data_IF_262190452406
#
_entry.id   IF_262190452406
#
_cell.length_a   1.000
_cell.length_b   1.000
_cell.length_c   1.000
_cell.angle_alpha   90.00
_cell.angle_beta   90.00
_cell.angle_gamma   90.00
#
_symmetry.space_group_name_H-M   'P 1'
#
loop_
_entity.id
_entity.type
_entity.pdbx_description
1 polymer ?
#
# COMPACT_ATOMS: atom_id res chain seq x y z
N UNK A 1 9.71 -6.30 5.02
CA UNK A 1 9.65 -7.79 5.32
C UNK A 1 8.86 -7.75 6.25
N UNK A 2 8.57 -7.31 7.06
CA UNK A 2 7.40 -7.73 8.12
C UNK A 2 5.76 -7.88 7.60
N UNK A 3 5.91 -6.69 6.46
CA UNK A 3 3.95 -6.20 5.64
C UNK A 3 3.84 -7.77 4.92
N UNK A 4 5.38 -8.51 4.05
CA UNK A 4 4.83 -10.09 3.69
C UNK A 4 4.69 -11.12 4.15
N UNK A 5 4.87 -11.01 5.12
CA UNK A 5 4.81 -12.71 6.23
C UNK A 5 2.88 -12.39 6.38
N UNK A 6 2.74 -11.00 7.37
CA UNK A 6 0.78 -10.76 7.32
C UNK A 6 0.31 -11.00 6.10
N UNK A 7 0.50 -10.44 5.31
CA UNK A 7 -0.17 -10.67 3.59
C UNK A 7 -0.17 -12.30 3.16
N UNK A 8 1.02 -12.42 2.85
CA UNK A 8 1.06 -14.50 3.19
C UNK A 8 0.40 -15.34 3.36
N UNK A 9 -0.31 -14.86 4.86
CA UNK A 9 -1.31 -15.27 5.23
C UNK A 9 -3.15 -15.12 4.89
N UNK A 10 -2.66 -13.78 4.77
CA UNK A 10 -4.21 -13.12 4.21
C UNK A 10 -4.79 -13.54 3.01
N UNK A 11 -3.82 -14.12 1.62
CA UNK A 11 -4.01 -14.54 0.20
C UNK A 11 -4.77 -15.40 0.28
N UNK A 12 -4.54 -16.48 0.99
CA UNK A 12 -5.75 -17.82 0.67
C UNK A 12 -7.01 -17.56 1.45
N UNK A 13 -7.52 -16.64 2.03
CA UNK A 13 -8.53 -16.32 2.94
C UNK A 13 -9.48 -15.67 1.95
N UNK A 14 -8.78 -15.04 1.42
CA UNK A 14 -9.67 -13.58 0.72
C UNK A 14 -9.52 -13.37 -0.64
N UNK A 15 -9.13 -14.34 -1.11
CA UNK A 15 -8.61 -14.45 -3.03
C UNK A 15 -7.98 -13.46 -3.41
N UNK A 16 -6.97 -13.81 -4.23
CA UNK A 16 -5.66 -13.67 -4.85
C UNK A 16 -6.33 -12.26 -5.47
N UNK A 17 -7.94 -11.70 -6.14
CA UNK A 17 -8.40 -10.84 -6.96
C UNK A 17 -8.69 -10.10 -6.14
N UNK A 18 -8.85 -9.97 -5.02
CA UNK A 18 -9.66 -9.19 -3.86
C UNK A 18 -8.51 -8.74 -3.54
N UNK A 19 -7.51 -9.22 -2.93
CA UNK A 19 -6.49 -8.85 -2.42
C UNK A 19 -5.47 -7.83 -3.30
N UNK A 20 -5.69 -8.17 -4.67
CA UNK A 20 -4.59 -7.11 -5.75
C UNK A 20 -5.79 -6.04 -5.82
N UNK A 21 -6.57 -6.00 -5.55
CA UNK A 21 -7.70 -4.67 -5.87
C UNK A 21 -7.52 -3.73 -4.49
N UNK A 22 -7.45 -4.57 -3.56
CA UNK A 22 -7.26 -3.71 -2.54
C UNK A 22 -6.02 -2.79 -2.24
N UNK A 23 -4.64 -3.70 -2.57
CA UNK A 23 -3.72 -3.06 -2.85
C UNK A 23 -3.41 -2.00 -4.05
N UNK A 24 -3.96 -2.17 -4.74
CA UNK A 24 -4.10 -0.68 -5.98
C UNK A 24 -5.02 0.22 -5.72
N UNK A 25 -6.01 0.15 -4.88
CA UNK A 25 -6.75 1.31 -4.25
C UNK A 25 -5.90 1.95 -2.96
N UNK A 26 -5.49 0.96 -2.24
CA UNK A 26 -4.91 1.70 -1.22
C UNK A 26 -3.63 2.53 -1.78
N UNK A 27 -2.86 2.00 -3.05
CA UNK A 27 -1.94 2.92 -3.35
C UNK A 27 -2.17 4.08 -4.14
N UNK A 28 -3.34 3.52 -4.69
CA UNK A 28 -3.59 4.98 -5.73
C UNK A 28 -4.30 6.11 -4.10
N UNK A 29 -4.83 5.63 -3.13
CA UNK A 29 -5.59 6.50 -2.33
C UNK A 29 -4.06 7.17 -1.59
N UNK A 30 -3.01 6.55 -1.52
CA UNK A 30 -2.07 6.48 -0.84
C UNK A 30 -1.36 8.10 -1.40
N UNK A 31 -1.22 8.12 -3.22
CA UNK A 31 -0.89 9.02 -3.51
C UNK A 31 -1.59 10.09 -4.51
N UNK A 32 -2.72 10.22 -4.21
CA UNK A 32 -3.72 11.28 -3.91
C UNK A 32 -3.25 12.34 -2.58
N UNK A 33 -3.84 11.74 -1.62
CA UNK A 33 -3.21 12.23 -0.14
C UNK A 33 -1.86 13.13 -0.25
N UNK A 34 -0.68 12.21 -0.92
CA UNK A 34 0.44 12.45 -0.97
C UNK A 34 0.44 14.00 -2.28
N UNK A 35 -0.45 13.84 -2.94
CA UNK A 35 -0.91 15.51 -3.99
C UNK A 35 -1.51 16.55 -2.95
N UNK A 36 -2.22 16.08 -2.21
CA UNK A 36 -3.07 17.25 -1.58
C UNK A 36 -1.74 17.78 -0.61
N UNK A 37 -0.67 16.83 -0.23
CA UNK A 37 0.44 17.10 0.84
C UNK A 37 1.08 18.32 0.31
N UNK A 38 0.91 18.82 -0.32
CA UNK A 38 1.42 20.34 -1.09
C UNK A 38 0.70 21.45 -0.77
N UNK A 39 -0.04 21.23 -0.30
CA UNK A 39 -1.31 22.37 0.31
C UNK A 39 -0.79 22.81 1.53
N UNK A 40 0.03 22.48 2.28
CA UNK A 40 0.60 22.33 3.63
C UNK A 40 1.55 23.25 3.41
N UNK A 41 1.36 24.73 3.90
CA UNK A 41 2.79 25.27 4.14
C UNK A 41 3.51 24.78 5.38
N UNK A 42 3.36 24.39 6.78
CA UNK A 42 3.68 24.27 7.58
C UNK A 42 5.08 22.74 7.67
N UNK A 43 6.45 23.08 7.16
CA UNK A 43 7.08 22.54 6.91
C UNK A 43 7.35 20.89 7.77
N UNK A 44 7.39 21.07 8.98
CA UNK A 44 7.35 20.24 10.30
C UNK A 44 5.67 19.22 9.88
N UNK A 45 4.88 19.67 9.78
CA UNK A 45 3.40 19.15 9.09
C UNK A 45 3.58 18.02 8.06
N UNK A 46 4.19 18.63 7.03
CA UNK A 46 4.25 17.73 5.88
C UNK A 46 5.23 16.99 5.74
N UNK A 47 5.57 16.78 6.63
CA UNK A 47 6.96 15.84 6.70
C UNK A 47 6.44 14.94 7.57
N UNK A 48 5.61 15.21 8.73
CA UNK A 48 5.27 13.63 9.50
C UNK A 48 4.35 13.05 8.79
N UNK A 49 2.90 13.59 7.82
CA UNK A 49 2.18 13.41 6.81
C UNK A 49 2.73 12.64 5.99
N UNK A 50 4.19 13.03 5.07
CA UNK A 50 4.73 12.43 3.84
C UNK A 50 5.12 11.10 4.54
N UNK A 51 5.85 10.72 6.08
CA UNK A 51 6.43 9.81 6.47
C UNK A 51 4.91 8.72 6.64
N UNK A 52 3.69 9.24 7.09
CA UNK A 52 2.67 8.07 7.36
C UNK A 52 1.97 8.02 5.92
N UNK A 53 1.84 8.38 4.90
CA UNK A 53 1.23 8.32 3.85
C UNK A 53 2.33 7.34 2.77
N UNK A 54 3.59 7.55 3.07
CA UNK A 54 4.67 6.60 2.44
C UNK A 54 4.56 5.20 3.30
N UNK A 55 4.21 4.98 4.44
CA UNK A 55 4.21 3.65 5.49
C UNK A 55 3.25 2.51 4.72
N UNK A 56 1.84 3.67 4.36
CA UNK A 56 0.72 3.29 3.63
C UNK A 56 0.77 2.84 2.45
N UNK A 57 1.44 3.40 1.32
CA UNK A 57 1.97 3.33 0.18
C UNK A 57 2.71 2.03 -0.14
N UNK A 58 4.16 1.74 1.10
CA UNK A 58 4.80 0.54 1.16
C UNK A 58 3.82 -0.81 1.65
N UNK A 59 2.88 -0.38 1.82
CA UNK A 59 1.99 -1.41 2.46
C UNK A 59 1.15 -2.25 1.44
N UNK A 60 0.65 -0.90 0.81
CA UNK A 60 -0.19 -1.33 -0.80
C UNK A 60 0.42 -2.49 -1.57
N UNK A 61 1.70 -1.41 -1.92
CA UNK A 61 2.68 -1.84 -2.58
C UNK A 61 3.50 -3.60 -2.23
N UNK A 62 3.71 -3.51 -1.09
CA UNK A 62 3.58 -4.99 -0.77
C UNK A 62 2.89 -5.80 -1.00
N UNK A 63 1.26 -5.84 -0.62
CA UNK A 63 0.28 -6.50 -1.35
C UNK A 63 0.09 -7.06 -2.59
N UNK A 64 0.12 -5.92 -3.68
CA UNK A 64 0.04 -5.94 -4.81
C UNK A 64 1.90 -6.94 -5.29
N UNK A 65 2.44 -6.67 -4.66
CA UNK A 65 3.95 -7.33 -5.48
C UNK A 65 3.46 -9.00 -4.94
N UNK A 66 3.16 -9.42 -3.68
CA UNK A 66 2.73 -10.66 -3.15
C UNK A 66 1.74 -11.50 -4.18
N UNK A 67 0.79 -10.68 -4.37
CA UNK A 67 -0.51 -11.31 -5.02
C UNK A 67 0.04 -11.41 -6.63
N UNK A 68 0.63 -10.63 -6.75
CA UNK A 68 1.21 -10.90 -8.51
C UNK A 68 2.23 -11.99 -8.72
N UNK A 69 3.17 -12.17 -7.56
CA UNK A 69 3.92 -13.52 -7.59
C UNK A 69 3.42 -14.54 -7.51
N UNK A 70 2.09 -14.57 -6.37
CA UNK A 70 1.19 -15.70 -6.43
C UNK A 70 0.16 -15.76 -7.65
N UNK A 71 -0.22 -15.05 -8.27
CA UNK A 71 -0.74 -15.16 -9.36
C UNK A 71 -0.65 -15.81 -10.45
N UNK A 72 0.91 -15.34 -10.63
CA UNK A 72 2.00 -16.24 -11.61
C UNK A 72 2.54 -17.45 -11.18
N UNK A 73 3.07 -18.09 -10.29
CA UNK A 73 3.22 -19.26 -9.91
C UNK A 73 2.18 -20.48 -9.73
N UNK A 74 0.51 -19.65 -10.06
CA UNK A 74 -0.34 -20.34 -9.72
C UNK A 74 -1.00 -21.03 -11.42
#
# INVERSE_FOLDING_TARGET
MFGSAIVGKCLPIFGHRNVLLFGIFALSTSNIIFGMLHFIDNYICFTVFCFGVKIFDAFGKSMIMITSFSLIMN
#
